data_IF_176075900327
#
_entry.id   IF_176075900327
#
_cell.length_a   1.000
_cell.length_b   1.000
_cell.length_c   1.000
_cell.angle_alpha   90.00
_cell.angle_beta   90.00
_cell.angle_gamma   90.00
#
_symmetry.space_group_name_H-M   'P 1'
#
loop_
_entity.id
_entity.type
_entity.pdbx_description
1 polymer ?
#
# COMPACT_ATOMS: atom_id res chain seq x y z
N UNK A 1 -15.52 -4.68 -12.44
CA UNK A 1 -14.11 -5.70 -13.05
C UNK A 1 -13.07 -6.76 -11.54
N UNK A 2 -13.57 -7.53 -11.41
CA UNK A 2 -12.98 -8.32 -10.58
C UNK A 2 -11.12 -8.56 -10.86
N UNK A 3 -9.93 -8.27 -10.28
CA UNK A 3 -8.18 -8.61 -10.47
C UNK A 3 -8.41 -9.20 -9.09
N UNK A 4 -7.93 -10.26 -9.39
CA UNK A 4 -7.42 -11.10 -8.15
C UNK A 4 -6.05 -10.94 -8.05
N UNK A 5 -5.25 -11.23 -6.72
CA UNK A 5 -3.87 -11.53 -6.45
C UNK A 5 -2.86 -11.59 -7.23
N UNK A 6 -3.41 -12.77 -7.91
CA UNK A 6 -2.24 -13.25 -8.51
C UNK A 6 -2.33 -12.80 -9.92
N UNK A 7 -3.04 -11.83 -10.74
CA UNK A 7 -2.54 -11.22 -11.79
C UNK A 7 -1.74 -9.52 -11.17
N UNK A 8 -2.19 -9.39 -10.32
CA UNK A 8 -1.50 -8.30 -9.41
C UNK A 8 -0.29 -8.42 -9.30
N UNK A 9 0.44 -9.58 -8.56
CA UNK A 9 1.48 -10.35 -8.54
C UNK A 9 2.03 -9.89 -10.23
N UNK A 10 1.58 -10.78 -10.98
CA UNK A 10 2.16 -10.83 -12.03
C UNK A 10 2.12 -9.42 -12.70
N UNK A 11 1.75 -8.44 -12.52
CA UNK A 11 1.86 -6.80 -13.06
C UNK A 11 3.85 -6.57 -12.07
N UNK A 12 3.85 -7.08 -10.54
CA UNK A 12 4.92 -6.78 -10.55
C UNK A 12 6.11 -7.28 -10.55
N UNK A 13 6.16 -8.71 -11.03
CA UNK A 13 6.87 -9.55 -11.37
C UNK A 13 7.49 -9.24 -12.38
N UNK A 14 6.40 -8.87 -13.36
CA UNK A 14 6.62 -8.59 -15.19
C UNK A 14 7.24 -7.12 -15.25
N UNK A 15 6.80 -6.41 -14.00
CA UNK A 15 7.06 -4.69 -14.03
C UNK A 15 5.85 -4.02 -15.45
N UNK A 16 4.69 -4.73 -15.71
CA UNK A 16 3.73 -4.62 -16.58
C UNK A 16 2.80 -3.89 -15.97
N UNK A 17 2.16 -2.72 -17.05
CA UNK A 17 1.20 -2.19 -16.81
C UNK A 17 0.19 -2.43 -17.48
N UNK A 18 -0.93 -2.70 -16.64
CA UNK A 18 -2.26 -3.23 -17.39
C UNK A 18 -3.36 -2.41 -17.39
N UNK A 19 -3.70 -1.99 -18.52
CA UNK A 19 -4.36 -0.90 -19.14
C UNK A 19 -5.81 -1.47 -18.98
N UNK A 20 -6.61 -0.74 -18.60
CA UNK A 20 -8.03 -1.07 -18.33
C UNK A 20 -9.18 -0.28 -19.31
N UNK A 21 -8.52 1.08 -19.45
CA UNK A 21 -9.56 1.47 -20.56
C UNK A 21 -8.86 2.54 -20.90
N UNK A 22 -9.60 3.77 -21.74
CA UNK A 22 -8.17 4.79 -21.77
C UNK A 22 -8.01 5.77 -20.28
N UNK A 23 -8.44 5.85 -19.83
CA UNK A 23 -8.79 6.51 -18.80
C UNK A 23 -8.30 5.83 -17.63
N UNK A 24 -7.73 5.01 -17.12
CA UNK A 24 -7.32 3.54 -16.16
C UNK A 24 -6.37 2.97 -16.36
N UNK A 25 -5.22 2.81 -15.27
CA UNK A 25 -4.40 1.61 -15.51
C UNK A 25 -4.25 1.19 -14.18
N UNK A 26 -3.48 -0.40 -13.93
CA UNK A 26 -2.73 -0.36 -12.55
C UNK A 26 -1.62 -0.73 -13.48
N UNK A 27 -0.32 -0.20 -12.20
CA UNK A 27 1.00 -0.29 -13.00
C UNK A 27 1.71 -0.94 -11.04
N UNK A 28 2.64 -1.43 -11.58
CA UNK A 28 3.66 -1.61 -10.85
C UNK A 28 4.18 -0.45 -9.69
N UNK A 29 4.46 -0.58 -8.27
CA UNK A 29 5.61 1.08 -7.42
C UNK A 29 6.79 0.39 -7.12
N UNK A 30 7.68 1.62 -7.90
CA UNK A 30 8.78 0.72 -7.82
C UNK A 30 9.62 0.37 -6.51
N UNK A 31 8.95 1.25 -5.17
CA UNK A 31 9.17 1.20 -3.77
C UNK A 31 9.16 0.15 -2.59
N UNK A 32 8.03 -0.47 -3.26
CA UNK A 32 7.68 -1.35 -2.67
C UNK A 32 6.67 -2.32 -3.22
N UNK A 33 6.76 -3.99 -2.63
CA UNK A 33 5.87 -5.03 -3.35
C UNK A 33 4.52 -4.96 -3.70
N UNK A 34 4.00 -3.79 -4.89
CA UNK A 34 2.62 -3.62 -4.70
C UNK A 34 2.28 -2.60 -6.05
N UNK A 35 1.28 -2.52 -6.00
CA UNK A 35 0.45 -1.71 -7.35
C UNK A 35 -0.62 -0.33 -6.92
N UNK A 36 -0.43 0.44 -7.93
CA UNK A 36 -1.16 1.53 -8.03
C UNK A 36 -1.96 1.57 -9.21
N UNK A 37 -3.48 1.78 -8.57
CA UNK A 37 -4.54 1.55 -9.94
C UNK A 37 -4.05 3.53 -10.05
N UNK A 38 -4.35 4.02 -11.03
CA UNK A 38 -4.62 5.11 -11.61
C UNK A 38 -5.71 5.50 -12.54
N UNK A 39 -6.62 6.51 -11.86
CA UNK A 39 -7.27 7.25 -12.68
C UNK A 39 -7.10 8.41 -13.04
N UNK A 40 -6.92 8.46 -14.46
CA UNK A 40 -6.70 9.59 -14.91
C UNK A 40 -8.17 10.97 -15.21
N UNK A 41 -9.33 10.31 -15.21
CA UNK A 41 -10.31 10.89 -15.19
C UNK A 41 -10.75 11.43 -14.25
N UNK A 42 -10.23 10.91 -13.12
CA UNK A 42 -10.64 11.74 -11.21
C UNK A 42 -8.68 12.10 -10.77
N UNK A 43 -8.55 12.00 -11.60
CA UNK A 43 -6.84 12.47 -11.01
C UNK A 43 -6.40 11.74 -9.61
N UNK A 44 -7.08 10.59 -9.00
CA UNK A 44 -6.85 9.78 -8.37
C UNK A 44 -5.37 8.52 -8.63
N UNK A 45 -5.42 8.06 -7.29
CA UNK A 45 -4.33 7.04 -7.28
C UNK A 45 -4.89 6.32 -6.10
N UNK A 46 -5.01 4.73 -6.66
CA UNK A 46 -5.06 3.78 -5.33
C UNK A 46 -3.64 3.03 -5.05
N UNK A 47 -3.36 2.80 -4.07
CA UNK A 47 -2.23 2.28 -3.79
C UNK A 47 -2.45 0.77 -2.73
N UNK A 48 -1.40 -0.19 -2.95
CA UNK A 48 -1.86 -1.55 -2.83
C UNK A 48 -0.44 -2.42 -2.38
N UNK A 49 -0.05 -2.37 -1.07
CA UNK A 49 1.57 -2.81 -0.81
C UNK A 49 0.87 -4.32 -0.43
N UNK A 50 1.61 -5.53 -1.03
CA UNK A 50 1.61 -7.01 -0.27
C UNK A 50 2.71 -7.37 0.45
N UNK A 51 2.43 -8.22 1.57
CA UNK A 51 3.34 -8.92 2.41
C UNK A 51 2.41 -10.09 2.82
N UNK A 52 3.24 -11.22 2.05
CA UNK A 52 3.30 -12.77 2.55
C UNK A 52 3.57 -13.13 3.45
N UNK A 53 3.20 -13.73 5.03
CA UNK A 53 3.63 -14.14 5.86
C UNK A 53 4.23 -15.45 5.85
N UNK A 54 3.07 -16.13 5.49
CA UNK A 54 2.78 -17.36 5.37
C UNK A 54 1.56 -17.54 4.43
N UNK A 55 1.66 -18.80 3.73
CA UNK A 55 0.06 -19.60 2.76
C UNK A 55 -1.33 -19.23 3.62
N UNK A 56 -1.30 -18.74 4.55
CA UNK A 56 -2.90 -18.67 5.37
C UNK A 56 -2.59 -17.14 6.02
N UNK A 57 -1.90 -16.43 5.83
CA UNK A 57 -1.39 -15.23 6.29
C UNK A 57 -0.67 -14.55 5.62
N UNK A 58 -1.42 -12.92 5.58
CA UNK A 58 -1.19 -12.04 4.61
C UNK A 58 -1.77 -10.54 4.74
N UNK A 59 -0.60 -9.31 4.71
CA UNK A 59 -1.04 -8.22 4.53
C UNK A 59 -1.05 -7.63 3.16
N UNK A 60 -2.02 -6.76 3.67
CA UNK A 60 -2.43 -5.69 2.13
C UNK A 60 -2.56 -4.41 3.17
N UNK A 61 -1.55 -3.37 2.43
CA UNK A 61 -1.58 -2.30 2.81
C UNK A 61 -2.63 -1.26 1.85
N UNK A 62 -3.55 -0.53 2.03
CA UNK A 62 -3.81 0.29 1.10
C UNK A 62 -3.90 2.21 1.67
N UNK A 63 -3.81 2.63 0.86
CA UNK A 63 -4.10 4.14 0.71
C UNK A 63 -4.32 4.54 -0.61
N UNK A 64 -5.67 5.57 -0.52
CA UNK A 64 -5.94 6.27 -1.95
C UNK A 64 -4.77 7.63 -2.18
N UNK A 65 -3.82 7.67 -1.20
CA UNK A 65 -3.02 8.84 -0.95
C UNK A 65 -3.72 10.06 -0.48
N UNK A 66 -4.77 10.29 0.19
CA UNK A 66 -5.18 10.48 0.93
C UNK A 66 -5.08 10.63 2.32
N UNK A 67 -3.33 10.98 2.45
CA UNK A 67 -3.21 10.70 4.21
C UNK A 67 -3.73 11.21 5.49
N UNK A 68 -5.21 12.59 5.15
CA UNK A 68 -5.93 12.89 5.89
C UNK A 68 -6.96 11.70 6.17
N UNK A 69 -7.22 10.77 5.29
CA UNK A 69 -8.00 9.47 5.76
C UNK A 69 -7.49 8.54 5.76
N UNK A 70 -5.98 8.61 6.08
CA UNK A 70 -4.96 7.67 7.38
C UNK A 70 -4.74 6.36 5.79
N UNK A 71 -4.45 4.85 6.35
CA UNK A 71 -4.03 3.91 6.06
C UNK A 71 -5.23 3.03 6.53
N UNK A 72 -5.31 2.16 5.54
CA UNK A 72 -5.83 0.71 6.07
C UNK A 72 -5.23 -0.66 6.13
N UNK A 73 -5.48 -1.24 6.84
CA UNK A 73 -4.27 -2.84 6.69
C UNK A 73 -4.95 -3.70 6.77
N UNK A 74 -5.45 -4.88 5.37
CA UNK A 74 -6.22 -5.71 5.60
C UNK A 74 -5.29 -7.01 5.89
N UNK A 75 -5.96 -8.09 6.92
CA UNK A 75 -5.01 -9.15 7.01
C UNK A 75 -6.07 -10.33 6.56
N UNK A 76 -5.53 -10.91 5.57
CA UNK A 76 -5.88 -12.19 4.75
C UNK A 76 -4.71 -12.81 3.99
N UNK A 77 -5.12 -14.17 3.37
CA UNK A 77 -4.25 -15.05 2.69
C UNK A 77 -4.10 -14.52 1.61
N UNK A 78 -3.52 -13.87 0.96
CA UNK A 78 -3.30 -12.72 -0.58
C UNK A 78 -3.95 -13.65 -1.54
N UNK A 79 -4.04 -14.92 -1.49
CA UNK A 79 -4.51 -15.61 -2.90
C UNK A 79 -6.09 -14.90 -3.01
N UNK A 80 -6.53 -14.30 -1.60
CA UNK A 80 -7.85 -14.11 -1.28
C UNK A 80 -8.13 -12.69 -1.85
N UNK A 81 -7.29 -12.08 -1.84
CA UNK A 81 -7.01 -10.54 -1.96
C UNK A 81 -7.58 -10.21 -3.64
N UNK A 82 -8.52 -9.45 -3.69
CA UNK A 82 -8.99 -8.93 -5.52
C UNK A 82 -9.05 -7.07 -4.99
N UNK A 83 -8.97 -6.60 -6.35
CA UNK A 83 -9.93 -5.20 -6.14
C UNK A 83 -11.32 -5.36 -7.02
N UNK A 84 -11.92 -4.68 -7.12
CA UNK A 84 -13.16 -4.89 -8.14
C UNK A 84 -13.14 -3.18 -8.44
N UNK A 85 -13.16 -3.21 -10.03
CA UNK A 85 -12.97 -1.90 -10.80
C UNK A 85 -14.37 -1.80 -11.53
N UNK A 86 -15.03 -0.78 -10.92
CA UNK A 86 -15.99 -0.37 -12.27
C UNK A 86 -15.33 0.56 -13.04
N UNK A 87 -14.99 -0.09 -14.40
CA UNK A 87 -14.55 0.58 -15.50
C UNK A 87 -15.03 1.30 -16.14
N UNK A 88 -16.47 1.60 -16.16
CA UNK A 88 -17.12 2.78 -16.67
C UNK A 88 -16.93 4.24 -15.56
N UNK A 89 -16.99 3.95 -14.66
CA UNK A 89 -16.83 4.90 -13.90
C UNK A 89 -15.98 5.10 -13.26
N UNK A 90 -14.94 4.46 -13.41
CA UNK A 90 -13.06 4.53 -13.04
C UNK A 90 -13.34 4.76 -11.49
N UNK A 91 -14.17 4.01 -10.37
CA UNK A 91 -13.93 3.49 -9.58
C UNK A 91 -13.67 2.02 -9.07
N UNK A 92 -13.17 2.37 -8.26
CA UNK A 92 -12.74 1.35 -7.02
C UNK A 92 -13.60 0.48 -6.48
N UNK A 93 -13.91 -0.58 -5.94
CA UNK A 93 -14.72 -1.15 -4.69
C UNK A 93 -13.66 -1.77 -4.56
N UNK A 94 -13.47 -1.84 -3.39
CA UNK A 94 -12.59 -2.92 -2.64
C UNK A 94 -13.70 -3.94 -1.69
N UNK A 95 -13.89 -5.19 -1.93
CA UNK A 95 -14.55 -5.85 -1.45
C UNK A 95 -12.66 -6.56 -0.86
N UNK A 96 -13.05 -6.76 0.19
CA UNK A 96 -12.26 -8.01 1.59
C UNK A 96 -13.02 -9.07 1.41
N UNK A 97 -12.13 -9.97 0.93
CA UNK A 97 -12.84 -11.16 1.09
C UNK A 97 -12.86 -11.44 3.09
N UNK A 98 -13.30 -12.11 3.48
CA UNK A 98 -13.36 -12.66 4.76
C UNK A 98 -11.44 -12.37 5.36
N UNK A 99 -11.35 -11.08 6.16
CA UNK A 99 -10.36 -10.68 6.66
C UNK A 99 -10.74 -9.88 7.69
N UNK A 100 -9.96 -9.77 8.51
CA UNK A 100 -9.49 -8.32 9.80
C UNK A 100 -9.10 -6.90 8.49
N UNK A 101 -10.04 -5.82 8.88
CA UNK A 101 -9.52 -4.35 8.44
C UNK A 101 -8.96 -3.49 9.45
N UNK A 102 -8.24 -2.94 9.90
CA UNK A 102 -7.56 -2.11 10.44
C UNK A 102 -6.89 -0.76 10.10
N UNK A 103 -8.06 0.34 10.28
CA UNK A 103 -7.56 1.41 9.67
C UNK A 103 -6.84 2.63 10.89
N UNK A 104 -5.72 2.67 10.14
CA UNK A 104 -4.90 4.17 10.68
C UNK A 104 -4.94 5.43 10.34
N UNK A 105 -6.09 5.62 11.19
CA UNK A 105 -6.28 7.29 10.76
C UNK A 105 -5.39 8.10 11.03
N UNK A 106 -4.18 7.95 12.33
CA UNK A 106 -3.57 9.18 12.83
C UNK A 106 -2.46 8.51 12.55
N UNK A 107 -1.76 7.01 12.54
CA UNK A 107 -0.46 6.99 12.15
C UNK A 107 0.67 7.92 11.86
N UNK A 108 0.52 8.62 10.60
CA UNK A 108 1.19 9.65 10.17
C UNK A 108 -0.24 10.74 9.44
N UNK A 109 0.78 12.26 10.08
CA UNK A 109 -0.10 13.28 9.20
C UNK A 109 0.88 13.33 7.83
N UNK A 110 0.57 14.27 6.93
CA UNK A 110 1.17 14.67 5.53
C UNK A 110 2.29 15.41 6.01
N UNK A 111 2.31 16.24 7.03
CA UNK A 111 3.37 16.76 7.07
C UNK A 111 4.52 16.01 7.93
N UNK A 112 4.07 14.93 8.77
CA UNK A 112 4.76 13.90 9.44
C UNK A 112 5.51 13.18 8.31
N UNK A 113 5.05 12.50 6.88
CA UNK A 113 5.09 11.89 6.41
C UNK A 113 6.03 12.62 5.32
N UNK A 114 5.52 13.90 4.81
CA UNK A 114 6.78 14.78 4.28
C UNK A 114 8.01 14.70 4.97
N UNK A 115 8.16 14.61 6.32
CA UNK A 115 9.57 14.75 6.85
C UNK A 115 10.47 13.64 6.60
N UNK A 116 9.46 12.74 6.94
CA UNK A 116 9.95 11.23 7.18
C UNK A 116 10.66 10.97 5.83
N UNK A 117 9.79 10.93 4.60
CA UNK A 117 9.96 10.57 2.94
C UNK A 117 11.30 11.20 2.85
N UNK A 118 11.18 12.89 3.20
CA UNK A 118 12.75 13.50 2.98
C UNK A 118 14.15 13.08 3.68
N UNK A 119 13.74 12.58 4.41
CA UNK A 119 14.54 12.16 5.95
C UNK A 119 15.26 10.69 5.44
N UNK A 120 14.46 9.60 5.44
CA UNK A 120 14.53 8.30 5.64
C UNK A 120 14.23 7.34 3.99
N UNK A 121 13.84 7.67 2.72
CA UNK A 121 13.26 7.59 1.79
C UNK A 121 14.14 6.41 0.92
N UNK A 122 15.85 6.74 1.78
CA UNK A 122 16.42 6.56 0.67
C UNK A 122 17.78 5.42 1.91
N UNK A 123 17.18 5.58 2.92
CA UNK A 123 17.77 5.09 3.88
C UNK A 123 17.62 3.55 3.87
N UNK A 124 18.62 2.49 4.29
CA UNK A 124 18.01 1.34 4.36
C UNK A 124 17.23 0.86 5.28
N UNK A 125 16.76 -0.78 5.60
CA UNK A 125 15.88 -0.66 6.77
C UNK A 125 16.66 -1.10 8.32
N UNK A 126 18.32 -1.20 7.73
CA UNK A 126 18.81 -1.29 9.41
C UNK A 126 19.25 -0.20 10.09
N UNK A 127 18.86 1.16 8.86
CA UNK A 127 18.53 2.54 9.82
C UNK A 127 17.74 2.91 10.03
N UNK A 128 16.72 2.69 9.18
CA UNK A 128 15.00 2.83 9.88
C UNK A 128 14.77 2.16 11.03
N UNK A 129 14.88 0.68 11.43
CA UNK A 129 15.00 0.40 13.13
C UNK A 129 15.68 1.04 14.16
N UNK A 130 16.75 2.04 13.87
CA UNK A 130 17.09 2.84 14.79
C UNK A 130 16.22 3.78 14.94
N UNK A 131 15.43 4.60 13.73
CA UNK A 131 14.64 5.86 14.25
C UNK A 131 13.28 5.44 14.61
N UNK A 132 13.09 7.17 15.11
CA UNK A 132 11.91 7.38 15.79
C UNK A 132 10.45 7.23 15.25
N UNK A 133 10.74 7.31 14.27
CA UNK A 133 9.53 6.63 13.24
C UNK A 133 8.93 5.20 13.41
N UNK A 134 10.41 4.55 13.09
CA UNK A 134 10.21 3.11 13.34
C UNK A 134 9.40 2.54 14.47
N UNK A 135 9.72 3.40 15.84
CA UNK A 135 9.62 3.08 17.14
C UNK A 135 7.79 3.71 17.32
N UNK A 136 7.88 4.69 16.78
CA UNK A 136 6.22 4.97 16.25
C UNK A 136 5.44 4.41 15.63
N UNK A 137 5.71 3.55 14.44
CA UNK A 137 4.84 2.75 13.80
C UNK A 137 5.06 1.22 14.67
N UNK A 138 5.79 1.04 14.98
CA UNK A 138 5.99 -0.44 15.77
C UNK A 138 4.98 -0.33 17.23
N UNK A 139 4.97 0.95 17.77
CA UNK A 139 3.93 0.54 18.74
C UNK A 139 2.31 0.48 18.36
N UNK A 140 1.84 1.01 17.49
CA UNK A 140 0.77 1.18 16.40
C UNK A 140 0.46 -0.45 16.05
N UNK A 141 1.37 -1.01 15.31
CA UNK A 141 1.78 -1.68 15.43
C UNK A 141 1.08 -3.24 16.04
N UNK A 142 1.93 -3.31 17.72
CA UNK A 142 1.94 -3.82 18.76
C UNK A 142 0.53 -3.75 19.24
N UNK A 143 -0.26 -2.25 18.84
CA UNK A 143 -1.27 -2.47 19.41
C UNK A 143 -2.36 -2.86 19.06
N UNK A 144 -2.43 -3.40 17.95
CA UNK A 144 -3.61 -3.36 16.58
C UNK A 144 -3.57 -4.97 16.38
N UNK A 145 -2.00 -5.62 16.36
CA UNK A 145 -2.01 -6.65 15.67
C UNK A 145 -1.35 -7.62 16.42
N UNK A 146 -1.62 -9.04 17.04
CA UNK A 146 -1.00 -9.74 17.77
C UNK A 146 0.00 -10.48 17.06
N UNK A 147 1.07 -9.81 16.39
CA UNK A 147 2.12 -10.12 15.84
C UNK A 147 3.32 -9.95 16.63
N UNK A 148 4.46 -11.38 17.00
CA UNK A 148 5.40 -11.02 17.51
C UNK A 148 6.61 -11.11 16.82
N UNK A 149 7.90 -10.53 17.44
CA UNK A 149 9.17 -10.57 17.02
C UNK A 149 9.77 -9.82 15.69
N UNK A 150 9.95 -11.10 14.67
CA UNK A 150 10.66 -10.28 13.32
C UNK A 150 9.47 -10.33 12.18
N UNK A 151 8.02 -11.04 12.66
CA UNK A 151 6.96 -10.73 11.89
C UNK A 151 6.64 -9.13 12.30
N UNK A 152 6.20 -8.72 13.10
CA UNK A 152 5.96 -7.37 13.76
C UNK A 152 7.07 -6.43 13.54
N UNK A 153 8.21 -6.44 13.67
CA UNK A 153 9.72 -5.55 12.58
C UNK A 153 9.23 -5.61 11.20
N UNK A 154 9.37 -6.57 10.23
CA UNK A 154 8.96 -6.68 9.07
C UNK A 154 7.26 -5.92 8.63
N UNK A 155 6.14 -5.98 9.19
CA UNK A 155 5.24 -5.27 9.22
C UNK A 155 5.55 -3.53 9.55
N UNK A 156 6.34 -3.52 10.70
CA UNK A 156 5.76 -2.19 10.72
C UNK A 156 7.39 -1.14 9.56
N UNK A 157 7.78 -2.14 9.36
CA UNK A 157 8.91 -1.56 8.33
C UNK A 157 8.69 -1.14 6.65
N UNK A 158 7.57 -2.45 6.46
CA UNK A 158 6.50 -2.22 5.15
C UNK A 158 5.88 -1.23 5.16
N UNK A 159 5.30 -1.17 5.97
CA UNK A 159 4.45 0.13 6.57
C UNK A 159 4.97 1.29 6.05
N UNK A 160 5.74 1.76 6.99
CA UNK A 160 7.03 2.69 6.95
C UNK A 160 7.01 3.40 5.13
N UNK A 161 7.70 2.09 4.59
CA UNK A 161 8.36 2.07 3.04
C UNK A 161 7.06 2.60 2.67
N UNK A 162 5.67 1.73 2.57
CA UNK A 162 4.65 1.56 1.79
C UNK A 162 4.43 3.21 1.93
N UNK A 163 4.03 3.69 3.04
CA UNK A 163 3.52 5.26 3.47
C UNK A 163 4.25 6.37 2.64
N UNK A 164 5.75 6.16 2.90
CA UNK A 164 7.17 7.11 2.09
C UNK A 164 6.99 6.81 0.42
N UNK A 165 6.63 5.94 0.07
CA UNK A 165 6.43 5.43 -1.31
C UNK A 165 4.97 6.50 -2.04
N UNK A 166 3.93 6.19 -1.21
CA UNK A 166 2.68 6.66 -1.76
C UNK A 166 2.87 8.23 -1.51
N UNK A 167 3.38 8.63 -0.42
CA UNK A 167 3.63 10.37 -0.64
C UNK A 167 4.34 10.74 -1.61
N UNK A 168 5.79 10.13 -2.28
CA UNK A 168 6.73 10.10 -2.99
C UNK A 168 6.51 10.25 -4.36
N UNK A 169 5.37 9.57 -4.49
CA UNK A 169 4.40 9.24 -5.68
C UNK A 169 2.98 10.04 -5.91
N UNK A 170 2.63 10.38 -5.05
CA UNK A 170 1.49 11.56 -4.83
C UNK A 170 1.46 12.72 -5.54
N UNK A 171 2.87 13.23 -4.70
CA UNK A 171 3.90 14.49 -5.59
C UNK A 171 3.86 14.27 -6.65
N UNK A 172 3.93 13.67 -7.48
CA UNK A 172 4.61 13.43 -8.90
C UNK A 172 3.37 13.94 -9.91
N UNK A 173 3.20 14.51 -11.11
CA UNK A 173 2.30 14.07 -12.21
C UNK A 173 1.86 13.08 -12.59
N UNK A 174 0.31 12.87 -12.65
CA UNK A 174 0.16 11.73 -12.82
C UNK A 174 -0.18 11.63 -14.89
N UNK A 175 1.17 10.32 -15.16
CA UNK A 175 0.99 9.98 -16.52
C UNK A 175 0.37 10.11 -17.29
N UNK A 176 -0.23 10.55 -18.33
CA UNK A 176 -1.25 10.37 -19.58
C UNK A 176 -0.49 9.22 -20.03
N UNK A 177 -0.70 8.14 -20.28
CA UNK A 177 -0.71 6.70 -21.00
C UNK A 177 -0.87 7.07 -22.73
#
# INVERSE_FOLDING_TARGET
>A
MIIRYETLQKIVDKNKTLQLNDQSYIRKTDDFNGVCYVSVARNSRDYYGFFEIDEDHGITFYSDGEFADGLTVYESPLSDFYIDINTDKNILDIDTSAGSETNFLDIFTEQQLGVTTREYLKESDEQLLTSKIYQMVKHYISDYFDYQDEVETQISLKLIRFAMSVYDDQTKPIPTV
#
